data_IF_770131315388
#
_entry.id   IF_770131315388
#
_cell.length_a   1.000
_cell.length_b   1.000
_cell.length_c   1.000
_cell.angle_alpha   90.00
_cell.angle_beta   90.00
_cell.angle_gamma   90.00
#
_symmetry.space_group_name_H-M   'P 1'
#
loop_
_entity.id
_entity.type
_entity.pdbx_description
1 polymer ?
#
# COMPACT_ATOMS: atom_id res chain seq x y z
N UNK A 1 -11.42 8.57 -1.59
CA UNK A 1 -11.90 9.43 -1.17
C UNK A 1 -12.91 10.44 -1.25
N UNK A 2 -13.95 11.16 -0.40
CA UNK A 2 -15.50 11.92 -0.94
C UNK A 2 -14.65 13.32 -1.73
N UNK A 3 -15.03 13.85 -2.67
CA UNK A 3 -14.57 14.98 -3.23
C UNK A 3 -15.02 16.16 -3.03
N UNK A 4 -14.52 17.06 -2.33
CA UNK A 4 -15.11 18.25 -1.39
C UNK A 4 -15.97 17.74 -0.17
N UNK A 5 -15.77 16.75 0.49
CA UNK A 5 -16.01 17.22 1.85
C UNK A 5 -14.90 17.26 2.89
N UNK A 6 -15.26 17.71 4.11
CA UNK A 6 -14.33 18.45 4.85
C UNK A 6 -13.56 17.42 5.66
N UNK A 7 -12.49 18.10 5.47
CA UNK A 7 -10.97 17.41 6.36
C UNK A 7 -11.45 16.12 7.10
N UNK A 8 -11.91 16.76 8.36
CA UNK A 8 -12.50 15.75 9.14
C UNK A 8 -13.43 14.74 8.90
N UNK A 9 -13.87 14.58 7.68
CA UNK A 9 -14.60 13.28 7.14
C UNK A 9 -13.87 12.43 6.64
N UNK A 10 -13.09 13.40 5.68
CA UNK A 10 -12.12 12.53 5.17
C UNK A 10 -11.28 11.60 6.06
N UNK A 11 -10.76 12.47 6.98
CA UNK A 11 -9.90 11.60 8.41
C UNK A 11 -11.05 10.01 8.95
N UNK A 12 -12.01 10.84 9.49
CA UNK A 12 -12.83 9.51 10.22
C UNK A 12 -12.81 8.45 8.66
N UNK A 13 -12.98 8.82 7.59
CA UNK A 13 -13.02 7.22 6.72
C UNK A 13 -11.37 6.64 6.77
N UNK A 14 -10.41 7.60 6.89
CA UNK A 14 -9.48 7.00 6.95
C UNK A 14 -9.30 6.01 8.61
N UNK A 15 -9.98 6.66 9.51
CA UNK A 15 -9.48 6.55 11.16
C UNK A 15 -10.44 4.79 11.14
N UNK A 16 -11.63 4.94 10.86
CA UNK A 16 -12.63 3.74 10.26
C UNK A 16 -12.08 2.78 9.19
N UNK A 17 -11.68 2.77 8.01
CA UNK A 17 -10.96 2.05 7.23
C UNK A 17 -9.77 0.98 7.98
N UNK A 18 -8.77 2.25 8.72
CA UNK A 18 -7.83 1.57 9.75
C UNK A 18 -8.68 0.36 10.81
N UNK A 19 -9.43 1.01 11.59
CA UNK A 19 -10.12 -0.01 12.42
C UNK A 19 -10.68 -1.39 11.82
N UNK A 20 -11.37 -1.08 10.67
CA UNK A 20 -12.16 -2.33 9.87
C UNK A 20 -10.74 -3.27 9.28
N UNK A 21 -9.78 -2.39 8.81
CA UNK A 21 -8.91 -3.53 8.66
C UNK A 21 -8.14 -4.38 9.77
N UNK A 22 -8.17 -3.51 10.96
CA UNK A 22 -7.62 -3.97 12.22
C UNK A 22 -8.41 -5.41 12.59
N UNK A 23 -9.74 -5.10 12.37
CA UNK A 23 -11.21 -6.13 12.88
C UNK A 23 -10.64 -6.86 12.09
N UNK A 24 -10.29 -7.04 10.84
CA UNK A 24 -10.18 -8.03 9.76
C UNK A 24 -9.31 -8.92 9.96
N UNK A 25 -7.87 -8.75 10.60
CA UNK A 25 -7.05 -9.84 11.00
C UNK A 25 -7.66 -10.41 12.01
N UNK A 26 -8.34 -9.71 13.43
CA UNK A 26 -8.57 -10.35 14.24
C UNK A 26 -9.91 -11.58 13.94
N UNK A 27 -10.76 -11.10 12.99
CA UNK A 27 -11.86 -12.05 12.53
C UNK A 27 -11.12 -13.33 11.53
N UNK A 28 -10.51 -13.18 10.81
CA UNK A 28 -9.81 -14.00 10.02
C UNK A 28 -9.11 -15.08 10.95
N UNK A 29 -8.14 -14.47 12.41
CA UNK A 29 -7.80 -15.22 13.18
C UNK A 29 -8.45 -16.15 13.49
N UNK A 30 -9.97 -15.60 14.18
CA UNK A 30 -11.32 -16.42 14.68
C UNK A 30 -12.08 -17.46 13.46
N UNK A 31 -12.14 -17.15 12.60
CA UNK A 31 -12.78 -18.29 11.47
C UNK A 31 -11.71 -19.30 11.33
N UNK A 32 -10.09 -18.81 11.55
CA UNK A 32 -9.18 -19.89 10.93
C UNK A 32 -9.44 -21.01 12.42
N UNK A 33 -9.42 -20.16 13.37
CA UNK A 33 -9.65 -21.25 15.11
C UNK A 33 -11.17 -22.34 14.67
N UNK A 34 -12.20 -21.53 14.05
CA UNK A 34 -13.33 -22.05 13.84
C UNK A 34 -12.95 -23.12 13.13
N UNK A 35 -12.52 -22.93 11.82
CA UNK A 35 -12.41 -23.71 10.89
C UNK A 35 -11.28 -25.36 11.37
N UNK A 36 -10.55 -24.95 12.08
CA UNK A 36 -9.43 -25.70 12.86
C UNK A 36 -10.11 -27.27 13.55
N UNK A 37 -11.14 -26.13 14.49
CA UNK A 37 -12.20 -26.96 15.33
C UNK A 37 -12.85 -27.87 14.66
N UNK A 38 -13.47 -27.08 13.80
CA UNK A 38 -14.73 -28.10 12.57
C UNK A 38 -14.01 -29.37 11.90
N UNK A 39 -12.97 -29.03 11.64
CA UNK A 39 -12.01 -30.11 10.88
C UNK A 39 -11.69 -31.34 11.83
N UNK A 40 -11.23 -30.79 12.49
CA UNK A 40 -10.78 -31.90 13.94
C UNK A 40 -12.12 -32.57 14.37
N UNK A 41 -13.43 -31.92 14.85
CA UNK A 41 -14.19 -32.64 15.25
C UNK A 41 -15.17 -33.58 14.12
N UNK A 42 -15.13 -32.97 13.06
CA UNK A 42 -15.44 -34.24 11.99
C UNK A 42 -13.96 -35.37 11.63
N UNK A 43 -13.09 -35.06 11.84
CA UNK A 43 -12.04 -36.11 11.52
C UNK A 43 -12.32 -37.43 12.99
N UNK A 44 -12.48 -36.85 14.27
CA UNK A 44 -13.08 -37.21 15.55
C UNK A 44 -14.19 -38.34 15.65
N UNK A 45 -15.36 -37.54 14.82
CA UNK A 45 -16.51 -38.40 14.32
C UNK A 45 -16.58 -39.37 13.43
N UNK A 46 -15.61 -38.83 12.20
CA UNK A 46 -15.33 -40.15 11.16
C UNK A 46 -15.09 -41.51 11.80
N UNK A 47 -14.24 -41.27 12.60
CA UNK A 47 -13.45 -42.44 13.63
C UNK A 47 -14.61 -43.56 14.10
N UNK A 48 -15.37 -42.24 14.98
CA UNK A 48 -16.38 -43.25 15.93
C UNK A 48 -17.20 -44.01 15.18
N UNK A 49 -17.79 -44.10 13.66
CA UNK A 49 -18.86 -44.55 13.50
C UNK A 49 -20.51 -44.58 13.55
N UNK A 50 -20.92 -42.83 13.51
CA UNK A 50 -22.06 -42.74 14.23
C UNK A 50 -22.31 -41.74 13.04
N UNK A 51 -23.21 -42.99 12.44
CA UNK A 51 -23.84 -42.66 10.98
C UNK A 51 -24.46 -41.56 10.52
N UNK A 52 -24.31 -40.13 11.43
CA UNK A 52 -24.71 -38.90 10.85
C UNK A 52 -23.89 -38.18 10.14
N UNK A 53 -23.34 -38.94 9.11
CA UNK A 53 -21.88 -38.50 8.84
C UNK A 53 -22.21 -37.56 7.44
N UNK A 54 -23.43 -36.94 7.44
CA UNK A 54 -23.84 -35.50 6.19
C UNK A 54 -24.13 -34.48 6.78
N UNK A 55 -24.50 -34.43 8.10
CA UNK A 55 -24.93 -32.77 8.67
C UNK A 55 -23.70 -31.95 9.38
N UNK A 56 -22.37 -32.64 9.66
CA UNK A 56 -21.52 -32.21 10.47
C UNK A 56 -20.07 -31.82 9.68
N UNK A 57 -20.26 -32.47 8.39
CA UNK A 57 -19.44 -31.75 7.17
C UNK A 57 -19.71 -31.30 5.90
N UNK A 58 -20.27 -30.56 6.37
CA UNK A 58 -21.50 -29.16 5.01
C UNK A 58 -19.94 -28.83 4.30
N UNK A 59 -20.00 -29.56 2.80
CA UNK A 59 -18.72 -28.56 2.05
C UNK A 59 -19.32 -27.34 2.08
N UNK A 60 -20.81 -27.11 1.98
CA UNK A 60 -20.72 -25.80 2.21
C UNK A 60 -20.20 -24.74 3.13
N UNK A 61 -20.04 -25.59 4.09
CA UNK A 61 -19.80 -24.36 5.38
C UNK A 61 -18.25 -24.30 5.03
N UNK A 62 -17.18 -25.26 4.95
CA UNK A 62 -16.23 -25.45 4.68
C UNK A 62 -15.05 -24.58 4.08
N UNK A 63 -16.48 -24.74 2.54
CA UNK A 63 -15.64 -23.81 1.51
C UNK A 63 -16.14 -22.09 1.88
N UNK A 64 -17.16 -21.77 2.25
CA UNK A 64 -17.33 -20.36 2.54
C UNK A 64 -16.53 -19.72 3.62
N UNK A 65 -15.84 -20.56 4.87
CA UNK A 65 -14.76 -20.30 5.48
C UNK A 65 -13.68 -20.27 5.13
N UNK A 66 -13.24 -21.27 4.38
CA UNK A 66 -11.99 -21.01 3.40
C UNK A 66 -12.18 -19.67 2.45
N UNK A 67 -13.11 -19.30 1.83
CA UNK A 67 -13.21 -18.29 1.25
C UNK A 67 -13.18 -17.01 1.53
N UNK A 68 -13.76 -16.66 3.11
CA UNK A 68 -13.57 -15.57 3.59
C UNK A 68 -12.21 -15.66 3.92
N UNK A 69 -11.17 -16.49 4.78
CA UNK A 69 -10.52 -16.12 5.16
C UNK A 69 -8.98 -15.88 3.73
N UNK A 70 -9.36 -16.64 2.76
CA UNK A 70 -9.00 -16.43 1.45
C UNK A 70 -9.17 -14.48 0.90
N UNK A 71 -10.10 -14.54 0.94
CA UNK A 71 -10.74 -12.93 0.62
C UNK A 71 -10.12 -12.04 1.58
N UNK A 72 -10.19 -12.33 2.78
CA UNK A 72 -9.53 -11.28 3.83
C UNK A 72 -7.75 -11.43 3.87
N UNK A 73 -7.29 -12.68 3.58
CA UNK A 73 -5.94 -12.53 3.24
C UNK A 73 -5.33 -11.61 2.20
N UNK A 74 -6.11 -12.02 1.10
CA UNK A 74 -5.67 -10.84 0.09
C UNK A 74 -5.86 -9.54 0.28
N UNK A 75 -7.18 -9.11 0.77
CA UNK A 75 -7.11 -7.64 1.33
C UNK A 75 -5.89 -6.97 1.83
N UNK A 76 -5.51 -8.09 3.18
CA UNK A 76 -4.64 -7.60 4.09
C UNK A 76 -3.41 -7.56 3.44
N UNK A 77 -3.07 -8.51 2.23
CA UNK A 77 -1.84 -8.84 1.99
C UNK A 77 -1.47 -6.96 0.36
N UNK A 78 -3.08 -7.14 0.18
CA UNK A 78 -2.62 -5.51 -0.42
C UNK A 78 -2.47 -4.25 -0.04
N UNK A 79 -2.88 -4.05 1.24
CA UNK A 79 -2.47 -3.30 2.42
C UNK A 79 -1.59 -3.34 3.13
N UNK A 80 -0.55 -4.32 3.58
CA UNK A 80 0.08 -4.62 4.68
C UNK A 80 1.51 -5.31 4.42
N UNK A 81 1.64 -5.62 2.86
CA UNK A 81 2.81 -6.72 2.24
C UNK A 81 3.39 -5.61 1.44
N UNK A 82 5.12 -5.02 2.08
CA UNK A 82 5.40 -4.65 1.56
C UNK A 82 5.85 -4.72 0.24
N UNK A 83 5.95 -4.54 -1.18
CA UNK A 83 6.51 -4.66 -2.52
C UNK A 83 7.49 -3.60 -2.72
N UNK A 84 8.29 -4.22 -3.88
CA UNK A 84 8.82 -3.27 -4.56
C UNK A 84 8.53 -1.77 -4.99
N UNK A 85 9.32 -0.88 -4.62
CA UNK A 85 9.02 0.30 -5.85
C UNK A 85 8.88 0.02 -6.85
N UNK A 86 9.94 -0.55 -8.17
CA UNK A 86 10.30 -0.88 -9.02
C UNK A 86 10.00 -2.46 -9.55
N UNK A 87 8.80 -3.00 -9.04
CA UNK A 87 8.31 -4.20 -9.45
C UNK A 87 8.80 -5.21 -10.53
N UNK A 88 9.40 -5.11 -11.21
CA UNK A 88 9.69 -5.55 -12.55
C UNK A 88 10.82 -4.67 -13.42
N UNK A 89 11.16 -5.60 -14.09
CA UNK A 89 12.65 -5.22 -15.64
C UNK A 89 11.53 -4.30 -16.66
N UNK A 90 9.93 -5.30 -16.80
CA UNK A 90 8.78 -4.35 -17.84
C UNK A 90 8.43 -3.11 -17.58
N UNK A 91 8.89 -2.70 -16.31
CA UNK A 91 8.38 -1.44 -16.00
C UNK A 91 9.32 -0.35 -16.22
N UNK A 92 9.30 0.56 -17.01
CA UNK A 92 10.41 1.67 -16.79
C UNK A 92 10.33 2.99 -16.40
N UNK A 93 10.83 4.12 -15.71
CA UNK A 93 10.27 5.44 -15.61
C UNK A 93 10.54 6.25 -16.66
N UNK A 94 9.42 6.65 -16.97
CA UNK A 94 8.76 7.57 -18.06
C UNK A 94 9.33 9.26 -18.04
N UNK A 95 8.71 9.29 -16.80
CA UNK A 95 9.36 10.38 -16.03
C UNK A 95 8.33 10.94 -14.59
N UNK A 96 9.20 11.27 -14.11
CA UNK A 96 9.17 11.87 -12.86
C UNK A 96 8.47 13.17 -12.38
N UNK A 97 7.92 13.28 -11.82
CA UNK A 97 6.96 14.59 -11.21
C UNK A 97 6.87 15.00 -10.01
N UNK A 98 7.69 15.75 -9.22
CA UNK A 98 8.12 16.37 -7.79
C UNK A 98 7.20 17.10 -7.32
N UNK A 99 6.10 16.82 -6.64
CA UNK A 99 4.61 17.86 -6.30
C UNK A 99 5.43 18.67 -4.81
N UNK A 100 6.64 17.77 -3.81
CA UNK A 100 7.06 18.72 -2.38
C UNK A 100 7.95 17.84 -1.96
N UNK A 101 9.25 18.49 -1.75
CA UNK A 101 10.02 18.36 -0.85
C UNK A 101 10.37 19.70 -0.04
N UNK A 102 10.80 19.23 0.92
CA UNK A 102 11.64 20.81 2.56
C UNK A 102 12.95 21.35 2.27
N UNK A 103 13.94 22.06 2.31
CA UNK A 103 13.37 22.89 2.32
C UNK A 103 13.01 24.22 0.82
N UNK A 104 13.22 22.75 -0.45
CA UNK A 104 12.70 23.99 -1.61
C UNK A 104 11.26 24.13 -2.05
N UNK A 105 10.95 24.55 -1.89
CA UNK A 105 9.33 25.33 -1.86
C UNK A 105 9.27 25.54 -3.25
N UNK A 106 8.45 25.04 -3.92
CA UNK A 106 6.90 24.88 -4.82
C UNK A 106 7.33 25.18 -6.23
N UNK A 107 8.52 24.40 -6.90
CA UNK A 107 8.67 24.43 -8.22
C UNK A 107 7.78 22.80 -8.55
N UNK A 108 7.43 22.62 -9.23
CA UNK A 108 6.78 21.43 -9.84
C UNK A 108 8.04 21.09 -10.50
N UNK A 109 8.45 20.29 -10.51
CA UNK A 109 10.12 19.50 -11.03
C UNK A 109 9.62 18.63 -11.81
N UNK A 110 9.52 18.08 -13.28
CA UNK A 110 9.52 17.26 -14.24
C UNK A 110 10.64 16.65 -15.19
N UNK A 111 10.78 15.83 -14.38
CA UNK A 111 12.35 15.02 -15.28
C UNK A 111 12.22 13.97 -16.41
N UNK A 112 12.44 14.29 -17.33
CA UNK A 112 12.25 13.67 -18.42
C UNK A 112 13.41 12.63 -18.90
N UNK A 113 14.41 13.26 -18.61
CA UNK A 113 15.88 13.40 -18.61
C UNK A 113 16.64 12.16 -18.36
N UNK A 114 17.12 10.54 -19.18
CA UNK A 114 16.79 9.43 -19.58
C UNK A 114 17.74 9.29 -18.10
N UNK A 115 18.97 9.80 -18.42
CA UNK A 115 19.78 9.87 -17.24
C UNK A 115 19.71 9.76 -16.12
N UNK A 116 19.35 10.85 -15.71
CA UNK A 116 18.52 11.40 -14.39
C UNK A 116 17.55 10.19 -14.08
N UNK A 117 17.08 9.74 -14.73
CA UNK A 117 16.06 8.68 -14.28
C UNK A 117 16.45 7.57 -14.39
N UNK A 118 17.62 7.10 -15.09
CA UNK A 118 18.35 5.51 -14.45
C UNK A 118 18.95 5.92 -12.98
N UNK A 119 19.33 7.38 -12.66
CA UNK A 119 19.51 7.53 -11.42
C UNK A 119 18.68 7.41 -10.48
N UNK A 120 17.89 7.79 -10.68
CA UNK A 120 16.31 7.73 -9.96
C UNK A 120 15.97 6.14 -9.84
N UNK A 121 15.93 5.46 -10.57
CA UNK A 121 15.81 3.98 -10.92
C UNK A 121 16.39 3.81 -9.73
N UNK A 122 17.83 3.42 -9.66
CA UNK A 122 19.06 2.75 -9.13
C UNK A 122 19.08 3.66 -7.46
N UNK A 123 18.53 4.75 -7.40
CA UNK A 123 18.11 5.45 -5.69
C UNK A 123 16.89 3.87 -5.32
N UNK A 124 15.81 3.76 -6.12
CA UNK A 124 14.39 3.07 -5.55
C UNK A 124 14.21 1.72 -5.91
N UNK A 125 15.82 1.17 -6.53
CA UNK A 125 15.19 -0.19 -6.74
C UNK A 125 15.60 -0.94 -5.72
N UNK A 126 16.34 -1.15 -4.71
CA UNK A 126 16.17 -1.88 -3.70
C UNK A 126 15.40 -1.21 -1.99
N UNK A 127 14.72 -0.41 -2.23
CA UNK A 127 13.16 -0.05 -1.99
C UNK A 127 12.08 -0.94 -1.59
N UNK A 128 11.33 -0.75 -0.74
CA UNK A 128 10.06 -1.22 -0.70
C UNK A 128 8.87 -0.25 -0.23
N UNK A 129 8.04 -0.50 -0.94
CA UNK A 129 6.69 0.36 -0.75
C UNK A 129 5.49 -0.36 -0.02
N UNK A 130 4.38 0.29 0.52
CA UNK A 130 3.61 -0.41 0.79
C UNK A 130 1.95 0.85 1.10
N UNK A 131 1.03 0.43 0.48
CA UNK A 131 -0.20 1.03 0.17
C UNK A 131 -0.32 2.45 1.40
N UNK A 132 -0.37 3.24 1.62
CA UNK A 132 -0.24 4.53 2.53
C UNK A 132 -2.00 3.99 2.63
N UNK A 133 -2.22 3.93 3.99
CA UNK A 133 -3.30 3.79 4.60
C UNK A 133 -3.97 5.45 5.04
N UNK A 134 -2.69 5.89 4.69
CA UNK A 134 -2.63 7.82 5.58
C UNK A 134 -2.45 8.40 4.62
N UNK A 135 -2.02 8.55 3.02
CA UNK A 135 -2.41 8.93 1.48
C UNK A 135 -3.53 9.57 1.54
N UNK A 136 -3.48 10.68 1.12
CA UNK A 136 -4.79 11.36 1.17
C UNK A 136 -4.78 12.55 0.32
N UNK A 137 -5.24 13.80 0.06
CA UNK A 137 -5.29 14.88 -0.76
C UNK A 137 -5.52 16.21 -0.20
N UNK A 138 -4.61 16.99 -0.41
CA UNK A 138 -4.77 18.47 0.69
C UNK A 138 -4.03 18.49 1.78
N UNK A 139 -2.49 19.45 1.94
CA UNK A 139 -1.49 19.13 2.83
C UNK A 139 -2.31 20.12 3.63
N UNK A 140 -2.32 20.03 4.90
CA UNK A 140 -1.78 20.48 6.23
C UNK A 140 -0.25 20.71 6.92
N UNK A 141 0.27 22.18 6.68
CA UNK A 141 1.61 22.19 7.53
C UNK A 141 1.39 21.50 8.56
N UNK A 142 2.77 20.78 8.66
CA UNK A 142 3.91 21.34 9.94
C UNK A 142 4.78 20.70 9.25
N UNK A 143 5.85 21.95 10.07
CA UNK A 143 7.11 22.55 9.65
C UNK A 143 8.09 20.94 9.89
N UNK A 144 8.15 20.34 10.81
CA UNK A 144 9.18 19.61 10.88
C UNK A 144 9.25 18.09 10.67
N UNK A 145 8.09 17.34 9.87
CA UNK A 145 7.71 16.83 9.87
C UNK A 145 9.04 16.41 7.77
N UNK A 146 8.87 17.48 7.15
CA UNK A 146 9.84 17.63 5.79
C UNK A 146 9.75 16.12 4.88
N UNK A 147 7.71 15.90 4.48
CA UNK A 147 7.97 14.89 3.45
C UNK A 147 8.71 15.07 1.96
N UNK A 148 8.59 13.97 1.46
CA UNK A 148 9.09 14.23 0.40
C UNK A 148 7.82 13.52 -0.73
N UNK A 149 7.21 14.13 -1.73
CA UNK A 149 6.29 13.62 -2.00
C UNK A 149 6.15 13.80 -3.61
N UNK A 150 6.54 12.60 -4.48
CA UNK A 150 6.56 12.52 -6.33
C UNK A 150 5.56 11.74 -6.67
N UNK A 151 5.72 11.40 -7.73
CA UNK A 151 4.66 10.52 -8.97
C UNK A 151 5.92 10.41 -9.69
N UNK A 152 5.63 8.84 -10.05
CA UNK A 152 6.23 7.86 -11.21
C UNK A 152 5.50 7.70 -11.91
N UNK A 153 5.90 7.91 -13.74
CA UNK A 153 4.80 7.40 -14.71
C UNK A 153 5.51 6.15 -15.29
N UNK A 154 4.88 5.40 -14.99
CA UNK A 154 5.29 4.30 -14.99
C UNK A 154 5.41 3.64 -16.68
N UNK A 155 6.12 2.99 -17.88
CA UNK A 155 5.59 2.94 -18.82
C UNK A 155 5.68 1.41 -19.03
N UNK A 156 4.67 0.35 -19.01
CA UNK A 156 4.71 -1.39 -18.98
C UNK A 156 5.22 -0.89 -20.84
N UNK A 157 6.25 -2.20 -20.87
CA UNK A 157 6.70 -2.28 -21.98
C UNK A 157 5.77 -2.99 -22.56
N UNK A 158 5.65 -4.02 -22.26
CA UNK A 158 4.48 -5.53 -22.26
C UNK A 158 2.98 -5.22 -22.73
N UNK A 159 2.84 -4.39 -21.90
CA UNK A 159 1.01 -3.73 -22.44
C UNK A 159 0.92 -2.40 -23.38
N UNK A 160 1.88 -2.04 -23.58
CA UNK A 160 2.07 -0.61 -23.76
C UNK A 160 1.26 0.51 -22.82
N UNK A 161 1.22 0.53 -21.72
CA UNK A 161 0.30 1.42 -21.18
C UNK A 161 0.97 2.16 -20.10
N UNK A 162 0.96 3.75 -19.73
CA UNK A 162 1.27 4.19 -18.80
C UNK A 162 0.23 4.03 -17.19
N UNK A 163 1.34 4.24 -16.52
CA UNK A 163 0.55 4.09 -15.59
C UNK A 163 1.17 5.26 -14.25
N UNK A 164 0.24 6.00 -13.48
CA UNK A 164 1.20 7.04 -12.71
C UNK A 164 0.92 6.14 -11.03
N UNK A 165 2.27 6.21 -10.66
CA UNK A 165 2.21 6.07 -9.46
C UNK A 165 2.69 7.16 -8.22
N UNK A 166 1.85 7.15 -7.18
CA UNK A 166 2.44 8.33 -6.39
C UNK A 166 3.00 7.45 -5.03
N UNK A 167 4.24 8.39 -4.69
CA UNK A 167 5.00 7.97 -3.49
C UNK A 167 5.26 9.20 -2.64
N UNK A 168 5.23 8.52 -1.20
CA UNK A 168 5.53 9.75 -0.01
C UNK A 168 6.95 8.96 1.04
N UNK A 169 7.79 9.41 1.00
CA UNK A 169 9.18 9.32 1.83
C UNK A 169 8.42 10.37 3.00
N UNK A 170 8.36 9.86 4.36
CA UNK A 170 8.16 10.43 5.36
C UNK A 170 8.60 9.53 6.61
N UNK A 171 9.48 10.02 7.67
CA UNK A 171 9.98 9.56 8.91
C UNK A 171 8.79 8.89 10.03
N UNK A 172 8.20 9.93 10.03
CA UNK A 172 7.27 10.04 10.93
C UNK A 172 5.37 10.33 9.89
N UNK A 173 5.06 8.72 10.50
CA UNK A 173 3.58 8.69 9.45
C UNK A 173 2.91 9.48 9.42
N UNK A 174 2.65 10.45 9.70
CA UNK A 174 1.97 11.89 9.03
C UNK A 174 0.67 11.38 8.06
N UNK A 175 -0.13 12.62 8.11
CA UNK A 175 -1.33 12.11 7.21
C UNK A 175 -0.64 13.39 6.17
N UNK A 176 -0.32 13.03 4.91
CA UNK A 176 0.40 13.43 3.77
C UNK A 176 -0.76 13.22 3.21
N UNK A 177 -1.22 14.64 2.57
CA UNK A 177 -2.73 14.52 1.77
C UNK A 177 -1.85 15.84 0.36
N UNK A 178 -2.08 14.49 -1.04
CA UNK A 178 -1.64 15.44 -2.19
C UNK A 178 -2.60 16.04 -2.84
N UNK A 179 -2.79 17.19 -3.57
CA UNK A 179 -4.03 17.99 -4.90
C UNK A 179 -4.24 16.98 -5.27
N UNK A 180 -3.14 16.13 -5.71
CA UNK A 180 -3.69 14.84 -7.28
C UNK A 180 -4.48 14.40 -6.90
N UNK A 181 -5.64 14.21 -8.10
CA UNK A 181 -6.66 12.97 -8.20
C UNK A 181 -5.96 11.49 -8.20
N UNK A 182 -5.10 11.03 -6.90
CA UNK A 182 -4.69 9.95 -6.75
C UNK A 182 -5.93 8.70 -6.35
N UNK A 183 -5.71 7.65 -7.03
CA UNK A 183 -6.25 6.47 -6.44
C UNK A 183 -5.76 5.98 -5.17
N UNK A 184 -4.33 5.86 -5.04
CA UNK A 184 -3.82 5.10 -4.04
C UNK A 184 -2.19 5.43 -4.00
N UNK A 185 -1.67 6.47 -2.96
CA UNK A 185 -0.46 6.31 -2.56
C UNK A 185 0.24 4.92 -1.86
N UNK A 186 1.62 5.32 -2.12
CA UNK A 186 2.50 4.34 -1.53
C UNK A 186 3.48 5.03 -0.47
N UNK A 187 4.06 4.58 0.90
CA UNK A 187 4.69 4.65 1.34
C UNK A 187 5.60 3.83 1.06
N UNK A 188 6.98 4.49 0.96
CA UNK A 188 8.23 3.95 0.73
C UNK A 188 9.00 3.99 2.15
N UNK A 189 9.25 2.87 2.24
CA UNK A 189 10.07 1.81 3.45
C UNK A 189 11.61 2.55 4.14
N UNK A 190 11.92 3.35 4.19
CA UNK A 190 13.23 4.02 4.76
C UNK A 190 13.65 3.27 5.80
N UNK A 191 14.33 1.70 5.16
CA UNK A 191 14.70 0.97 6.38
C UNK A 191 16.11 1.68 6.84
N UNK A 192 17.51 2.11 5.96
CA UNK A 192 18.90 2.55 6.00
C UNK A 192 18.67 3.84 6.99
N UNK A 193 17.49 4.71 6.84
CA UNK A 193 17.22 6.01 7.34
C UNK A 193 18.05 6.72 6.03
N UNK A 194 18.54 6.66 5.32
CA UNK A 194 19.34 7.19 4.33
C UNK A 194 18.44 7.83 3.01
N UNK A 195 17.37 7.15 2.61
CA UNK A 195 16.24 7.26 1.56
C UNK A 195 16.13 8.92 1.30
N UNK A 196 15.34 9.55 2.04
CA UNK A 196 15.35 10.91 2.29
C UNK A 196 16.88 11.76 1.95
N UNK A 197 17.95 11.28 2.53
CA UNK A 197 19.50 12.07 1.86
C UNK A 197 19.61 11.49 0.85
N UNK A 198 19.05 10.94 0.66
CA UNK A 198 19.70 10.18 -1.08
C UNK A 198 18.92 11.11 -2.15
N UNK A 199 17.30 10.69 -1.92
CA UNK A 199 16.80 12.32 -3.01
C UNK A 199 16.57 13.15 -2.77
N UNK A 200 16.99 14.11 -1.25
CA UNK A 200 17.50 15.12 -1.42
C UNK A 200 18.93 16.01 -2.22
N UNK A 201 19.62 14.87 -1.99
CA UNK A 201 21.16 14.92 -2.82
C UNK A 201 20.88 14.78 -4.34
N UNK A 202 19.92 14.37 -4.71
CA UNK A 202 19.33 14.04 -6.31
C UNK A 202 18.81 14.97 -6.67
N UNK A 203 17.70 15.76 -5.96
CA UNK A 203 17.09 17.05 -6.58
C UNK A 203 18.25 18.66 -6.43
N UNK A 204 19.24 18.36 -5.61
CA UNK A 204 20.20 19.68 -5.07
C UNK A 204 20.94 19.25 -6.31
N UNK A 205 21.34 18.11 -6.82
CA UNK A 205 22.72 17.99 -7.67
C UNK A 205 22.16 18.82 -9.17
N UNK A 206 20.88 18.11 -9.15
CA UNK A 206 20.00 18.28 -10.72
C UNK A 206 19.64 19.43 -10.85
N UNK A 207 19.03 20.20 -9.82
CA UNK A 207 17.91 21.78 -10.23
C UNK A 207 18.71 23.11 -8.87
#
# INVERSE_FOLDING_TARGET
MIRNAPIWVNELLVDSLRIILGLLIIINIIFIIILVRYIIKGIYYKHKKQGKHNEYYSRKKIFLYSGLIIVTAIIISIFYLPREVLPNDDYSIYSMNLHKIYPIEQNQYNIKELSKLEELERILKDYKCKRSLFGTSCVQHMKDSKPICFSLILYNQNEKETLVVNFIIENDRQRVYTSANIDFVYDIENKDGMLDDKIYRFFEENY
#
